data_IF_070022309367
#
_entry.id   IF_070022309367
#
_cell.length_a   1.000
_cell.length_b   1.000
_cell.length_c   1.000
_cell.angle_alpha   90.00
_cell.angle_beta   90.00
_cell.angle_gamma   90.00
#
_symmetry.space_group_name_H-M   'P 1'
#
loop_
_entity.id
_entity.type
_entity.pdbx_description
1 polymer ?
#
# COMPACT_ATOMS: atom_id res chain seq x y z
N UNK A 1 -28.62 50.25 -24.55
CA UNK A 1 -28.04 49.53 -23.50
C UNK A 1 -27.25 48.17 -24.00
N UNK A 2 -26.02 47.90 -22.86
CA UNK A 2 -25.16 47.53 -23.82
C UNK A 2 -25.43 45.56 -23.13
N UNK A 3 -25.59 44.46 -24.50
CA UNK A 3 -26.37 43.51 -24.12
C UNK A 3 -25.61 42.55 -23.05
N UNK A 4 -26.12 42.30 -21.92
CA UNK A 4 -25.02 41.91 -20.53
C UNK A 4 -25.12 40.19 -21.40
N UNK A 5 -23.86 39.89 -21.10
CA UNK A 5 -22.92 38.76 -21.56
C UNK A 5 -23.50 37.59 -20.62
N UNK A 6 -25.07 36.99 -20.69
CA UNK A 6 -25.43 36.09 -19.79
C UNK A 6 -24.39 34.95 -19.69
N UNK A 7 -23.43 34.77 -20.73
CA UNK A 7 -22.53 33.42 -20.87
C UNK A 7 -21.23 33.50 -19.85
N UNK A 8 -21.12 34.70 -19.64
CA UNK A 8 -20.13 35.26 -18.21
C UNK A 8 -20.64 34.61 -17.33
N UNK A 9 -21.62 35.02 -16.85
CA UNK A 9 -22.42 34.25 -15.53
C UNK A 9 -22.00 32.51 -15.15
N UNK A 10 -22.63 32.06 -16.42
CA UNK A 10 -22.78 30.67 -16.15
C UNK A 10 -21.49 30.04 -16.31
N UNK A 11 -20.06 30.61 -16.86
CA UNK A 11 -18.68 30.15 -16.76
C UNK A 11 -17.62 30.90 -15.58
N UNK A 12 -18.43 31.35 -14.62
CA UNK A 12 -17.85 32.00 -13.80
C UNK A 12 -17.01 31.10 -12.76
N UNK A 13 -17.46 30.21 -12.61
CA UNK A 13 -17.06 28.59 -11.99
C UNK A 13 -16.23 27.54 -12.53
N UNK A 14 -16.63 27.52 -13.76
CA UNK A 14 -15.28 26.55 -14.68
C UNK A 14 -14.24 26.37 -14.26
N UNK A 15 -13.64 25.40 -13.73
CA UNK A 15 -12.14 25.81 -13.11
C UNK A 15 -11.64 26.07 -12.15
N UNK A 16 -13.16 25.79 -11.02
CA UNK A 16 -13.15 25.31 -9.42
C UNK A 16 -13.48 24.28 -9.10
N UNK A 17 -12.37 23.95 -7.72
CA UNK A 17 -12.89 22.79 -7.56
C UNK A 17 -13.93 22.58 -7.02
N UNK A 18 -14.48 21.55 -7.63
CA UNK A 18 -16.33 20.99 -7.34
C UNK A 18 -15.89 19.63 -6.70
N UNK A 19 -16.92 19.53 -5.18
CA UNK A 19 -16.39 18.79 -4.42
C UNK A 19 -17.58 16.79 -5.29
N UNK A 20 -17.69 17.01 -6.58
CA UNK A 20 -17.98 15.63 -7.75
C UNK A 20 -16.67 15.07 -7.28
N UNK A 21 -17.39 13.67 -7.18
CA UNK A 21 -16.03 12.98 -6.98
C UNK A 21 -15.40 12.70 -5.56
N UNK A 22 -16.18 13.29 -4.23
CA UNK A 22 -15.77 13.41 -3.12
C UNK A 22 -16.61 12.37 -2.22
N UNK A 23 -16.07 11.98 -1.27
CA UNK A 23 -17.27 11.63 -0.15
C UNK A 23 -16.26 11.52 1.09
N UNK A 24 -17.57 11.78 2.31
CA UNK A 24 -16.86 11.80 3.70
C UNK A 24 -16.86 10.06 4.35
N UNK A 25 -15.70 9.75 4.97
CA UNK A 25 -15.41 8.61 5.86
C UNK A 25 -16.60 8.61 6.80
N UNK A 26 -17.22 7.70 6.91
CA UNK A 26 -18.15 7.46 7.88
C UNK A 26 -17.90 7.22 9.16
N UNK A 27 -16.49 6.57 9.55
CA UNK A 27 -15.97 6.47 10.59
C UNK A 27 -15.36 7.64 10.75
N UNK A 28 -14.34 8.41 10.73
CA UNK A 28 -13.36 9.74 10.74
C UNK A 28 -13.75 10.61 9.86
N UNK A 29 -14.70 10.96 9.05
CA UNK A 29 -15.03 12.12 8.32
C UNK A 29 -13.90 12.37 7.32
N UNK A 30 -12.69 11.92 7.21
CA UNK A 30 -11.91 12.87 6.07
C UNK A 30 -12.79 12.24 5.01
N UNK A 31 -12.25 13.23 4.15
CA UNK A 31 -12.83 13.27 2.98
C UNK A 31 -12.17 12.84 1.59
N UNK A 32 -12.80 11.64 1.05
CA UNK A 32 -12.07 10.63 0.67
C UNK A 32 -12.52 10.98 -1.51
N UNK A 33 -11.69 10.16 -2.12
CA UNK A 33 -12.25 9.94 -3.75
C UNK A 33 -13.14 9.19 -3.67
N UNK A 34 -14.65 8.94 -4.48
CA UNK A 34 -15.92 8.41 -4.50
C UNK A 34 -15.10 6.59 -5.19
N UNK A 35 -13.68 6.96 -6.02
CA UNK A 35 -13.18 5.63 -6.55
C UNK A 35 -12.24 4.93 -5.77
N UNK A 36 -12.01 5.47 -4.33
CA UNK A 36 -10.94 4.86 -3.56
C UNK A 36 -11.71 3.67 -2.81
N UNK A 37 -10.52 2.34 -2.83
CA UNK A 37 -11.23 1.48 -1.54
C UNK A 37 -11.14 1.28 -0.35
N UNK A 38 -10.19 2.35 0.40
CA UNK A 38 -10.19 2.20 1.57
C UNK A 38 -10.22 4.06 1.92
N UNK A 39 -10.27 4.37 2.90
CA UNK A 39 -9.72 5.74 4.14
C UNK A 39 -8.50 6.48 3.17
N UNK A 40 -8.08 7.31 3.11
CA UNK A 40 -6.63 7.89 2.67
C UNK A 40 -6.33 8.01 4.41
N UNK A 41 -6.98 7.97 5.31
CA UNK A 41 -6.31 8.56 6.61
C UNK A 41 -6.02 7.59 6.93
N UNK A 42 -4.72 7.06 7.54
CA UNK A 42 -3.79 6.04 7.86
C UNK A 42 -4.19 5.30 9.08
N UNK A 43 -4.54 6.50 10.28
CA UNK A 43 -5.33 5.69 11.56
C UNK A 43 -6.76 5.85 11.38
N UNK A 44 -7.68 5.09 10.25
CA UNK A 44 -8.99 4.84 9.64
C UNK A 44 -8.62 3.59 8.89
N UNK A 45 -8.87 2.59 9.14
CA UNK A 45 -8.57 1.29 9.00
C UNK A 45 -10.13 0.94 7.88
N UNK A 46 -11.13 2.36 7.75
CA UNK A 46 -12.48 1.65 6.87
C UNK A 46 -11.94 1.59 5.49
N UNK A 47 -12.53 0.36 4.83
CA UNK A 47 -12.04 -0.19 3.21
C UNK A 47 -13.75 0.03 3.14
N UNK A 48 -13.72 0.35 1.89
CA UNK A 48 -15.52 1.49 1.09
C UNK A 48 -15.73 0.31 0.35
N UNK A 49 -14.82 -0.57 -0.81
CA UNK A 49 -15.20 -1.00 -1.43
C UNK A 49 -14.72 -2.71 -0.68
N UNK A 50 -15.33 -3.88 -0.27
CA UNK A 50 -14.45 -4.93 -0.52
C UNK A 50 -14.17 -5.11 -2.24
N UNK A 51 -13.05 -5.56 -1.91
CA UNK A 51 -11.88 -5.94 -2.98
C UNK A 51 -12.45 -7.66 -3.65
N UNK A 52 -13.63 -7.50 -4.55
CA UNK A 52 -14.69 -7.88 -5.09
C UNK A 52 -14.21 -9.87 -4.65
N UNK A 53 -15.13 -10.04 -4.27
CA UNK A 53 -15.17 -11.70 -3.37
C UNK A 53 -14.40 -12.87 -4.74
N UNK A 54 -14.41 -12.51 -5.64
CA UNK A 54 -13.78 -13.28 -7.05
C UNK A 54 -12.36 -12.94 -7.47
N UNK A 55 -11.38 -11.98 -6.63
CA UNK A 55 -9.66 -12.27 -6.20
C UNK A 55 -9.18 -13.20 -5.71
N UNK A 56 -9.39 -14.32 -6.07
CA UNK A 56 -8.09 -15.14 -5.22
C UNK A 56 -6.73 -14.67 -5.31
N UNK A 57 -5.94 -14.41 -4.39
CA UNK A 57 -4.52 -13.65 -4.46
C UNK A 57 -4.56 -12.24 -4.04
N UNK A 58 -5.53 -11.43 -2.67
CA UNK A 58 -5.06 -10.30 -2.23
C UNK A 58 -3.68 -10.25 -2.07
N UNK A 59 -2.76 -11.03 -1.81
CA UNK A 59 -1.48 -10.79 -1.50
C UNK A 59 -0.40 -11.21 -2.73
N UNK A 60 0.13 -10.31 -2.56
CA UNK A 60 1.76 -10.41 -3.85
C UNK A 60 2.77 -10.84 -3.52
N UNK A 61 4.04 -11.71 -3.78
CA UNK A 61 4.99 -11.47 -3.13
C UNK A 61 6.07 -11.23 -4.55
N UNK A 62 7.09 -10.60 -4.48
CA UNK A 62 7.98 -10.25 -5.28
C UNK A 62 9.18 -10.32 -4.78
N UNK A 63 10.32 -11.04 -5.15
CA UNK A 63 11.81 -10.96 -5.05
C UNK A 63 12.27 -9.70 -5.49
N UNK A 64 12.98 -9.15 -4.53
CA UNK A 64 14.11 -7.65 -5.18
C UNK A 64 15.04 -7.96 -5.17
N UNK A 65 15.61 -7.23 -6.43
CA UNK A 65 16.92 -7.49 -6.37
C UNK A 65 18.16 -6.56 -5.57
N UNK A 66 17.96 -7.14 -4.87
CA UNK A 66 19.19 -5.92 -3.98
C UNK A 66 20.71 -6.58 -4.58
N UNK A 67 21.85 -5.84 -5.04
CA UNK A 67 23.04 -6.21 -5.37
C UNK A 67 23.90 -6.60 -4.07
N UNK A 68 23.23 -7.30 -3.52
CA UNK A 68 24.29 -8.15 -2.27
C UNK A 68 23.82 -9.51 -1.71
N UNK A 69 24.56 -10.35 -1.00
CA UNK A 69 24.04 -11.64 -1.04
C UNK A 69 22.74 -11.76 0.12
N UNK A 70 21.75 -11.00 0.00
CA UNK A 70 20.22 -11.52 0.28
C UNK A 70 18.94 -11.68 -0.18
N UNK A 71 18.45 -12.87 0.14
CA UNK A 71 17.04 -12.66 -0.60
C UNK A 71 16.28 -11.87 0.19
N UNK A 72 15.77 -11.18 -0.44
CA UNK A 72 14.39 -10.12 -0.22
C UNK A 72 13.24 -10.52 -0.98
N UNK A 73 12.57 -10.02 0.01
CA UNK A 73 11.29 -10.70 -0.90
C UNK A 73 10.22 -9.00 -0.04
N UNK A 74 9.40 -8.91 -1.20
CA UNK A 74 8.28 -7.89 -0.79
C UNK A 74 7.06 -8.58 -1.01
N UNK A 75 5.94 -8.37 0.02
CA UNK A 75 4.56 -9.34 0.31
C UNK A 75 3.94 -7.67 -0.10
N UNK A 76 2.46 -7.80 -0.37
CA UNK A 76 1.99 -6.47 -0.77
C UNK A 76 0.11 -7.40 -0.63
N UNK A 77 -0.57 -6.30 0.52
CA UNK A 77 -1.75 -6.93 0.47
C UNK A 77 -3.02 -5.69 -0.41
N UNK A 78 -2.81 -6.03 -1.58
CA UNK A 78 -3.45 -4.54 -2.27
C UNK A 78 -4.45 -4.07 -2.16
N UNK A 79 -5.58 -4.81 -1.58
CA UNK A 79 -6.71 -4.32 -0.93
C UNK A 79 -6.78 -3.33 0.42
N UNK A 80 -5.84 -3.11 1.03
CA UNK A 80 -5.41 -2.23 2.76
C UNK A 80 -4.40 -1.05 2.06
N UNK A 81 -4.01 -0.94 0.31
CA UNK A 81 -3.37 0.16 0.14
C UNK A 81 -2.00 -0.26 0.35
N UNK A 82 -1.18 1.14 -0.34
CA UNK A 82 0.24 1.18 -0.24
C UNK A 82 1.06 1.04 0.83
N UNK A 83 0.42 1.16 1.78
CA UNK A 83 0.94 1.41 3.05
C UNK A 83 1.12 -0.14 3.67
N UNK A 84 0.52 -1.25 3.18
CA UNK A 84 0.57 -2.41 3.11
C UNK A 84 1.42 -3.10 2.42
N UNK A 85 2.44 -2.50 2.89
CA UNK A 85 3.48 -3.22 1.99
C UNK A 85 4.27 -4.07 2.94
N UNK A 86 5.12 -5.25 3.53
CA UNK A 86 6.14 -5.80 4.15
C UNK A 86 6.85 -6.32 3.26
N UNK A 87 8.77 -6.62 4.42
CA UNK A 87 9.44 -7.20 3.21
C UNK A 87 9.86 -8.36 4.14
N UNK A 88 10.61 -9.25 3.44
CA UNK A 88 11.10 -10.44 4.36
C UNK A 88 12.58 -10.44 3.98
N UNK A 89 13.54 -10.76 4.54
CA UNK A 89 14.70 -10.97 4.30
C UNK A 89 15.09 -12.89 4.91
N UNK A 90 15.01 -13.65 3.69
CA UNK A 90 15.60 -14.73 4.18
C UNK A 90 16.79 -15.55 3.96
N UNK A 91 17.34 -16.48 4.85
CA UNK A 91 19.08 -16.65 4.71
C UNK A 91 19.00 -17.64 3.55
N UNK A 92 20.05 -17.02 2.61
CA UNK A 92 21.17 -18.11 1.50
C UNK A 92 20.57 -19.12 2.41
N UNK A 93 20.09 -20.31 1.60
CA UNK A 93 20.72 -21.10 1.60
C UNK A 93 21.39 -22.01 0.90
N UNK A 94 22.22 -22.08 1.01
CA UNK A 94 22.96 -22.45 -0.28
C UNK A 94 22.92 -24.28 0.04
N UNK A 95 21.93 -24.83 -0.82
CA UNK A 95 21.55 -26.61 -1.25
C UNK A 95 23.36 -26.88 -2.09
N UNK A 96 23.93 -27.50 -0.51
CA UNK A 96 25.16 -28.47 -1.38
C UNK A 96 24.36 -29.96 -0.69
N UNK A 97 24.15 -30.27 -1.66
CA UNK A 97 23.90 -32.36 -1.92
C UNK A 97 22.62 -32.36 -1.33
N UNK A 98 21.62 -33.25 -1.88
CA UNK A 98 20.74 -34.36 -2.26
C UNK A 98 19.95 -34.36 -0.99
N UNK A 99 20.56 -34.35 0.48
CA UNK A 99 20.34 -34.90 1.46
C UNK A 99 19.23 -33.53 2.15
N UNK A 100 17.82 -33.75 2.54
CA UNK A 100 16.73 -32.72 2.67
C UNK A 100 17.28 -32.04 4.26
N UNK A 101 18.63 -31.79 4.70
CA UNK A 101 18.77 -30.76 5.63
C UNK A 101 19.19 -29.29 5.59
N UNK A 102 18.24 -29.20 6.37
CA UNK A 102 18.69 -27.25 6.29
C UNK A 102 19.73 -26.79 7.02
N UNK A 103 21.22 -26.65 6.22
CA UNK A 103 22.12 -26.01 7.29
C UNK A 103 21.87 -24.17 7.54
N UNK A 104 21.60 -23.82 8.47
CA UNK A 104 21.65 -22.63 8.11
C UNK A 104 23.57 -21.99 8.58
N UNK A 105 23.36 -21.17 7.43
CA UNK A 105 25.02 -20.85 8.00
C UNK A 105 25.22 -20.14 8.97
N UNK A 106 25.76 -20.11 10.21
CA UNK A 106 25.90 -19.69 11.24
C UNK A 106 27.32 -18.79 11.24
N UNK A 107 26.90 -17.72 10.86
CA UNK A 107 27.77 -16.15 11.22
C UNK A 107 27.24 -16.34 12.72
N UNK A 108 28.51 -15.89 13.21
CA UNK A 108 27.98 -15.78 15.48
C UNK A 108 26.82 -14.52 15.45
N UNK A 109 26.02 -14.43 16.43
CA UNK A 109 25.34 -14.46 16.78
C UNK A 109 26.38 -13.12 17.60
N UNK A 110 26.23 -11.68 16.96
CA UNK A 110 26.11 -10.43 17.65
C UNK A 110 25.00 -10.19 18.28
N UNK A 111 24.74 -10.36 19.80
CA UNK A 111 23.31 -10.25 20.70
C UNK A 111 21.92 -9.95 19.23
N UNK A 112 20.91 -10.15 19.67
CA UNK A 112 19.89 -10.61 19.40
C UNK A 112 18.84 -9.31 19.86
N UNK A 113 19.07 -8.31 20.19
CA UNK A 113 19.01 -7.62 21.15
C UNK A 113 19.00 -5.82 20.84
N UNK A 114 18.67 -5.65 19.22
CA UNK A 114 18.11 -4.39 19.09
C UNK A 114 17.59 -4.14 17.73
N UNK A 115 16.65 -4.47 17.23
CA UNK A 115 15.93 -3.41 15.76
C UNK A 115 14.64 -3.98 16.10
N UNK A 116 13.47 -4.05 16.92
CA UNK A 116 11.97 -4.10 16.87
C UNK A 116 12.12 -2.74 18.14
N UNK A 117 12.46 -1.61 17.62
CA UNK A 117 11.94 -0.31 18.05
C UNK A 117 12.61 0.74 17.34
N UNK A 118 12.12 1.07 16.33
CA UNK A 118 11.57 2.87 16.16
C UNK A 118 11.13 2.91 14.61
N UNK A 119 9.38 3.77 14.66
CA UNK A 119 9.30 4.44 14.14
C UNK A 119 8.11 3.76 13.43
#
# INVERSE_FOLDING_TARGET
MPREDKRATFLTDLGRATMRGVRRCHKCGTLNGTRGFSCKNKSCDVIFKEAGEKRKLSTEACRIIAGADAQIYSARVRDKGPDYRGFVQLPLIQSMDGSGDIFIGAESLGDPVLLVQMG
#
